data_IF_424800545633
#
_entry.id   IF_424800545633
#
_cell.length_a   1.000
_cell.length_b   1.000
_cell.length_c   1.000
_cell.angle_alpha   90.00
_cell.angle_beta   90.00
_cell.angle_gamma   90.00
#
_symmetry.space_group_name_H-M   'P 1'
#
loop_
_entity.id
_entity.type
_entity.pdbx_description
1 polymer ?
#
# COMPACT_ATOMS: atom_id res chain seq x y z
N UNK A 1 20.33 34.31 -2.12
CA UNK A 1 20.62 32.95 -1.22
C UNK A 1 19.68 31.89 -2.18
N UNK A 2 20.58 30.85 -2.55
CA UNK A 2 19.93 29.51 -3.29
C UNK A 2 18.61 28.67 -2.21
N UNK A 3 17.90 28.81 -3.12
CA UNK A 3 16.37 28.23 -2.50
C UNK A 3 16.69 26.35 -1.73
N UNK A 4 16.13 26.19 -0.81
CA UNK A 4 16.13 24.46 -0.19
C UNK A 4 15.31 23.97 -1.18
N UNK A 5 16.14 23.00 -1.38
CA UNK A 5 15.33 21.64 -1.99
C UNK A 5 13.94 21.02 -1.39
N UNK A 6 12.96 20.78 -1.48
CA UNK A 6 11.92 20.12 -1.43
C UNK A 6 11.81 18.53 -1.92
N UNK A 7 11.53 17.95 -0.77
CA UNK A 7 10.87 16.28 -1.45
C UNK A 7 9.49 16.23 -0.88
N UNK A 8 8.96 15.45 -2.06
CA UNK A 8 7.59 14.90 -1.75
C UNK A 8 7.41 13.36 -1.87
N UNK A 9 6.96 12.61 -0.78
CA UNK A 9 6.69 11.58 -0.15
C UNK A 9 4.65 11.54 -0.43
N UNK A 10 4.54 10.20 -0.89
CA UNK A 10 2.68 9.86 -0.83
C UNK A 10 3.30 8.40 -0.07
N UNK A 11 2.33 8.28 0.77
CA UNK A 11 2.11 6.60 1.18
C UNK A 11 0.58 6.39 1.94
N UNK A 12 0.18 5.05 2.20
CA UNK A 12 -1.03 4.98 2.50
C UNK A 12 -1.56 4.78 1.47
N UNK A 13 -1.91 5.06 -0.30
CA UNK A 13 -2.75 5.39 -0.95
C UNK A 13 -3.41 3.99 -1.39
N UNK A 14 -4.33 3.71 -1.05
CA UNK A 14 -5.54 2.14 -1.38
C UNK A 14 -4.80 1.67 -3.06
N UNK A 15 -4.51 0.08 -2.35
CA UNK A 15 -4.31 -0.44 -4.05
C UNK A 15 -5.15 -0.47 -4.74
N UNK A 16 -6.93 -0.57 -4.55
CA UNK A 16 -7.47 -0.49 -5.36
C UNK A 16 -8.74 0.16 -4.68
N UNK A 17 -9.82 1.18 -5.32
CA UNK A 17 -10.62 2.08 -4.73
C UNK A 17 -12.07 1.62 -5.49
N UNK A 18 -13.41 1.82 -5.25
CA UNK A 18 -13.94 1.91 -5.94
C UNK A 18 -14.52 3.08 -6.88
N UNK A 19 -15.15 3.01 -7.93
CA UNK A 19 -15.30 4.12 -8.36
C UNK A 19 -16.37 5.14 -7.55
N UNK A 20 -15.56 6.71 -7.86
CA UNK A 20 -16.43 7.50 -6.81
C UNK A 20 -16.22 7.67 -5.67
N UNK A 21 -15.33 6.43 -4.95
CA UNK A 21 -15.61 6.52 -3.44
C UNK A 21 -14.59 7.45 -2.88
N UNK A 22 -14.70 7.89 -1.87
CA UNK A 22 -14.01 8.32 -0.95
C UNK A 22 -12.90 7.69 -0.57
N UNK A 23 -11.64 8.20 -0.26
CA UNK A 23 -10.66 7.57 0.19
C UNK A 23 -9.58 8.26 0.85
N UNK A 24 -8.67 8.06 1.97
CA UNK A 24 -7.74 8.80 2.04
C UNK A 24 -6.13 8.59 1.68
N UNK A 25 -5.26 9.13 2.24
CA UNK A 25 -3.88 8.68 1.83
C UNK A 25 -2.85 10.05 2.42
N UNK A 26 -2.13 10.27 2.73
CA UNK A 26 -0.67 11.13 3.30
C UNK A 26 0.30 11.34 2.18
N UNK A 27 0.51 12.70 2.45
CA UNK A 27 1.55 13.31 1.85
C UNK A 27 2.44 13.76 3.29
N UNK A 28 3.66 13.72 2.39
CA UNK A 28 4.87 14.44 3.26
C UNK A 28 6.02 15.10 2.54
N UNK A 29 6.00 16.11 3.34
CA UNK A 29 7.12 17.07 2.21
C UNK A 29 8.16 17.44 3.24
N UNK A 30 9.05 17.24 3.15
CA UNK A 30 10.48 17.40 3.52
C UNK A 30 11.78 18.42 2.93
N UNK A 31 12.09 19.62 3.35
CA UNK A 31 12.85 20.21 2.93
C UNK A 31 14.83 19.88 3.42
N UNK A 32 15.47 20.14 2.37
CA UNK A 32 16.84 19.36 2.16
C UNK A 32 17.55 19.94 3.85
N UNK A 33 17.12 21.22 4.18
CA UNK A 33 17.69 22.13 5.26
C UNK A 33 17.03 22.20 6.08
N UNK A 34 16.28 20.78 5.96
CA UNK A 34 15.37 20.93 8.11
C UNK A 34 14.86 21.86 8.18
N UNK A 35 14.21 22.68 7.44
CA UNK A 35 12.97 23.79 7.54
C UNK A 35 12.00 23.11 7.86
N UNK A 36 11.27 24.08 8.87
CA UNK A 36 9.72 23.40 9.31
C UNK A 36 9.12 24.53 7.80
N UNK A 37 7.93 23.49 7.21
CA UNK A 37 7.27 23.88 6.42
C UNK A 37 5.88 24.19 6.39
N UNK A 38 5.34 25.18 8.05
CA UNK A 38 4.38 24.86 8.77
C UNK A 38 2.91 25.81 7.65
N UNK A 39 2.22 25.59 7.38
CA UNK A 39 1.08 26.18 6.66
C UNK A 39 1.31 26.30 5.06
N UNK A 40 2.41 25.72 4.53
CA UNK A 40 2.57 25.52 3.16
C UNK A 40 1.79 24.83 2.43
N UNK A 41 1.37 25.27 1.78
CA UNK A 41 0.35 24.93 0.69
C UNK A 41 0.86 24.01 -0.36
N UNK A 42 -0.08 23.04 -0.56
CA UNK A 42 0.01 21.49 -1.58
C UNK A 42 -0.95 21.88 -1.99
N UNK A 43 -1.13 21.23 -3.74
CA UNK A 43 -2.48 20.40 -4.44
C UNK A 43 -2.22 19.19 -5.00
N UNK A 44 -3.08 18.39 -5.06
CA UNK A 44 -3.48 17.45 -6.03
C UNK A 44 -3.94 17.38 -7.32
N UNK A 45 -3.55 17.29 -8.51
CA UNK A 45 -3.96 17.06 -9.82
C UNK A 45 -4.44 15.63 -10.27
N UNK A 46 -5.54 15.55 -11.10
CA UNK A 46 -5.68 14.57 -11.80
C UNK A 46 -4.97 14.82 -13.25
N UNK A 47 -4.98 13.62 -13.97
CA UNK A 47 -4.26 13.64 -15.54
C UNK A 47 -4.60 14.95 -16.37
N UNK A 48 -5.97 15.13 -16.15
CA UNK A 48 -6.52 16.38 -16.84
C UNK A 48 -5.79 18.00 -16.23
N UNK A 49 -5.29 17.90 -14.93
CA UNK A 49 -5.01 19.09 -14.23
C UNK A 49 -6.12 19.80 -13.45
N UNK A 50 -7.18 18.62 -13.26
CA UNK A 50 -8.16 19.57 -12.16
C UNK A 50 -7.56 19.18 -10.93
N UNK A 51 -7.75 20.22 -10.09
CA UNK A 51 -7.77 20.24 -8.62
C UNK A 51 -8.43 18.52 -7.92
N UNK A 52 -7.73 16.91 -7.92
CA UNK A 52 -8.93 16.60 -6.78
C UNK A 52 -8.64 16.89 -5.08
N UNK A 53 -7.81 17.54 -4.86
CA UNK A 53 -7.67 17.91 -3.32
C UNK A 53 -6.52 19.04 -3.24
N UNK A 54 -6.61 19.43 -1.94
CA UNK A 54 -5.65 20.61 -1.66
C UNK A 54 -5.47 21.13 -0.08
N UNK A 55 -4.77 21.67 -0.01
CA UNK A 55 -4.10 21.32 1.95
C UNK A 55 -3.13 22.50 1.70
N UNK A 56 -2.87 22.36 3.03
CA UNK A 56 -1.73 23.33 4.15
C UNK A 56 -0.92 22.06 4.83
N UNK A 57 0.34 22.11 5.04
CA UNK A 57 0.86 21.17 6.52
C UNK A 57 0.82 21.70 7.73
N UNK A 58 -0.10 20.95 8.45
CA UNK A 58 -0.33 21.38 10.16
C UNK A 58 1.25 21.22 10.28
N UNK A 59 2.36 21.28 10.32
CA UNK A 59 3.45 21.15 11.01
C UNK A 59 3.75 20.07 11.73
N UNK A 60 2.80 19.28 12.08
CA UNK A 60 3.17 18.30 12.63
C UNK A 60 4.35 17.25 11.76
N UNK A 61 5.14 16.41 12.89
CA UNK A 61 6.33 15.91 11.71
C UNK A 61 6.18 14.69 12.21
N UNK A 62 6.71 13.61 10.98
CA UNK A 62 5.79 11.98 10.84
C UNK A 62 6.49 11.05 12.21
N UNK A 63 6.27 10.44 12.77
CA UNK A 63 6.94 10.10 14.15
C UNK A 63 8.20 9.06 13.38
N UNK A 64 9.87 9.38 13.94
CA UNK A 64 11.22 8.65 13.70
C UNK A 64 11.51 9.51 12.41
N UNK A 65 11.25 10.46 11.68
CA UNK A 65 11.40 11.40 10.61
C UNK A 65 12.42 12.97 11.49
N UNK A 66 13.22 12.55 10.61
CA UNK A 66 14.12 13.86 11.32
C UNK A 66 13.13 15.85 10.99
N UNK A 67 12.38 15.48 10.13
CA UNK A 67 11.64 16.51 9.62
C UNK A 67 10.48 16.75 8.12
N UNK A 68 10.09 15.23 8.45
CA UNK A 68 9.24 15.00 7.73
C UNK A 68 7.71 15.77 7.70
N UNK A 69 7.46 16.76 7.70
CA UNK A 69 6.00 17.13 7.75
C UNK A 69 5.03 16.48 6.83
N UNK A 70 3.49 15.90 7.54
CA UNK A 70 2.99 15.46 6.62
C UNK A 70 1.31 15.62 7.12
N UNK A 71 0.49 15.47 6.08
CA UNK A 71 -0.81 15.52 5.99
C UNK A 71 -1.55 14.59 5.86
N UNK A 72 -2.34 14.45 5.92
CA UNK A 72 -3.73 13.74 5.38
C UNK A 72 -4.32 14.24 4.45
N UNK A 73 -4.57 12.98 2.98
CA UNK A 73 -5.25 14.03 2.41
C UNK A 73 -6.42 13.49 2.14
N UNK A 74 -7.67 13.91 2.26
CA UNK A 74 -8.90 13.12 1.09
C UNK A 74 -9.04 13.83 -0.12
N UNK A 75 -9.87 12.56 -1.04
CA UNK A 75 -10.00 12.86 -2.89
C UNK A 75 -11.09 11.48 -2.97
N UNK A 76 -11.60 11.96 -4.03
CA UNK A 76 -12.69 11.06 -4.29
C UNK A 76 -12.49 10.18 -5.65
N UNK A 77 -12.42 9.33 -5.97
CA UNK A 77 -11.30 8.29 -6.63
C UNK A 77 -12.25 8.46 -7.98
N UNK A 78 -11.61 8.27 -9.56
CA UNK A 78 -12.00 9.00 -10.43
C UNK A 78 -13.45 7.72 -11.08
N UNK A 79 -14.36 8.32 -11.87
CA UNK A 79 -15.47 7.40 -12.12
C UNK A 79 -14.92 6.37 -12.88
N UNK A 80 -13.82 6.58 -13.72
CA UNK A 80 -13.46 5.68 -14.94
C UNK A 80 -12.48 4.74 -14.27
N UNK A 81 -13.24 3.70 -14.53
CA UNK A 81 -12.18 2.40 -14.24
C UNK A 81 -10.74 1.99 -14.78
N UNK A 82 -9.42 1.97 -14.31
CA UNK A 82 -8.46 1.98 -14.39
C UNK A 82 -7.39 2.37 -13.84
N UNK A 83 -6.15 2.21 -14.44
CA UNK A 83 -4.97 2.97 -13.75
C UNK A 83 -5.23 4.71 -13.88
N UNK A 84 -5.26 5.52 -13.46
CA UNK A 84 -4.76 7.14 -13.37
C UNK A 84 -3.26 7.80 -12.55
N UNK A 85 -3.41 8.87 -13.49
CA UNK A 85 -2.02 9.53 -13.00
C UNK A 85 -2.19 10.57 -12.42
N UNK A 86 -1.88 11.18 -11.08
CA UNK A 86 -2.31 12.16 -10.64
C UNK A 86 -0.68 12.66 -10.03
N UNK A 87 -1.19 14.18 -9.58
CA UNK A 87 0.69 14.71 -9.46
C UNK A 87 0.19 15.69 -8.30
N UNK A 88 0.81 15.49 -7.13
CA UNK A 88 1.21 16.17 -5.80
C UNK A 88 2.14 17.25 -5.84
N UNK A 89 1.90 18.33 -6.11
CA UNK A 89 2.37 19.57 -6.17
C UNK A 89 2.64 20.56 -4.85
N UNK A 90 4.05 20.97 -4.31
CA UNK A 90 4.16 22.03 -3.63
C UNK A 90 4.81 22.97 -4.31
N UNK A 91 3.80 24.38 -3.96
CA UNK A 91 3.99 25.47 -4.71
C UNK A 91 5.50 26.41 -3.96
N UNK A 92 6.40 26.03 -2.60
CA UNK A 92 6.86 26.47 -2.33
C UNK A 92 6.58 27.19 -1.16
N UNK A 93 6.93 27.80 -0.09
CA UNK A 93 6.68 28.74 0.38
C UNK A 93 7.61 30.00 0.56
N UNK A 94 7.03 31.30 1.01
CA UNK A 94 7.63 32.24 0.86
C UNK A 94 7.89 33.05 1.96
N UNK A 95 8.72 31.99 2.92
CA UNK A 95 8.90 32.70 4.46
C UNK A 95 10.33 33.70 3.97
N UNK A 96 10.99 33.51 5.30
CA UNK A 96 12.22 34.80 4.99
C UNK A 96 13.44 33.85 4.39
N UNK A 97 13.34 32.10 4.16
CA UNK A 97 14.08 30.91 3.58
C UNK A 97 13.30 30.64 2.37
N UNK A 98 13.48 31.06 1.51
CA UNK A 98 12.85 30.33 -0.42
C UNK A 98 13.16 28.93 -0.09
N UNK A 99 11.92 28.32 -0.48
CA UNK A 99 12.01 26.71 -1.09
C UNK A 99 11.40 26.70 -2.53
N UNK A 100 12.45 25.68 -2.92
CA UNK A 100 11.92 25.78 -4.59
C UNK A 100 10.65 24.89 -4.27
N UNK A 101 9.70 24.86 -5.95
CA UNK A 101 8.43 23.97 -5.74
C UNK A 101 8.91 22.78 -5.78
N UNK A 102 8.25 21.65 -5.53
CA UNK A 102 7.88 20.14 -5.62
C UNK A 102 7.05 19.34 -6.42
N UNK A 103 7.62 18.97 -7.33
CA UNK A 103 6.38 17.46 -7.54
C UNK A 103 6.53 15.93 -7.56
N UNK A 104 5.18 15.18 -7.02
CA UNK A 104 5.39 13.68 -7.19
C UNK A 104 4.25 13.23 -8.00
N UNK A 105 4.52 12.08 -8.60
CA UNK A 105 3.63 11.63 -9.41
C UNK A 105 3.50 10.30 -8.60
N UNK A 106 1.97 10.25 -8.78
CA UNK A 106 1.18 8.89 -8.30
C UNK A 106 0.22 8.55 -8.23
N UNK A 107 0.00 7.02 -8.59
CA UNK A 107 -0.97 6.20 -9.38
C UNK A 107 -2.04 5.84 -8.22
N UNK A 108 -3.61 6.34 -8.63
CA UNK A 108 -4.56 5.51 -7.98
C UNK A 108 -5.45 4.41 -9.30
N UNK A 109 -5.39 3.49 -8.37
CA UNK A 109 -6.25 2.47 -9.47
C UNK A 109 -7.74 2.74 -9.08
N UNK A 110 -8.93 2.94 -9.69
CA UNK A 110 -10.39 2.67 -9.93
C UNK A 110 -10.56 1.18 -10.60
N UNK A 111 -11.29 0.84 -9.51
CA UNK A 111 -11.94 -0.48 -9.62
C UNK A 111 -13.76 -0.41 -9.59
N UNK A 112 -14.25 -1.44 -10.02
CA UNK A 112 -15.73 -1.59 -9.91
C UNK A 112 -16.13 -1.57 -8.29
N UNK A 113 -17.50 -1.38 -8.08
CA UNK A 113 -17.65 -1.81 -6.58
C UNK A 113 -17.64 -3.05 -6.30
N UNK A 114 -17.10 -3.23 -4.83
CA UNK A 114 -16.66 -4.58 -4.72
C UNK A 114 -18.06 -5.28 -4.53
N UNK A 115 -18.34 -6.97 -5.19
CA UNK A 115 -19.31 -7.51 -4.53
C UNK A 115 -18.91 -8.70 -3.91
N UNK A 116 -17.79 -9.26 -2.81
CA UNK A 116 -17.56 -10.03 -2.68
C UNK A 116 -16.30 -9.70 -1.20
N UNK A 117 -16.29 -10.29 -0.19
CA UNK A 117 -15.17 -9.79 0.49
C UNK A 117 -14.30 -11.49 0.83
N UNK A 118 -13.19 -11.67 0.77
CA UNK A 118 -12.15 -12.92 0.75
C UNK A 118 -11.66 -12.54 2.25
N UNK A 119 -12.05 -13.51 2.72
CA UNK A 119 -11.02 -14.17 4.21
C UNK A 119 -10.32 -14.85 4.44
N UNK A 120 -8.94 -14.46 4.21
CA UNK A 120 -7.74 -14.95 4.71
C UNK A 120 -6.76 -15.44 5.67
N UNK A 121 -6.43 -16.64 6.35
CA UNK A 121 -5.79 -16.99 7.08
C UNK A 121 -4.52 -17.42 7.03
N UNK A 122 -3.71 -16.92 7.56
CA UNK A 122 -2.34 -17.31 7.13
C UNK A 122 -1.63 -17.63 8.72
N UNK A 123 -1.07 -19.19 8.69
CA UNK A 123 -0.77 -19.69 9.75
C UNK A 123 0.99 -20.62 9.02
N UNK A 124 1.81 -20.96 10.44
CA UNK A 124 2.85 -21.53 10.07
C UNK A 124 2.31 -23.13 9.85
N UNK A 125 2.75 -23.79 8.94
CA UNK A 125 2.31 -24.73 8.62
C UNK A 125 2.75 -25.89 9.74
N UNK A 126 4.01 -25.76 10.63
CA UNK A 126 4.05 -27.24 11.29
C UNK A 126 3.90 -26.61 12.52
N UNK A 127 3.44 -25.56 12.99
CA UNK A 127 3.66 -24.77 14.41
C UNK A 127 1.75 -24.43 15.02
N UNK A 128 1.54 -24.11 13.26
CA UNK A 128 0.08 -23.52 13.62
C UNK A 128 -0.27 -22.27 13.71
N UNK A 129 1.23 -21.59 14.15
CA UNK A 129 0.97 -19.71 14.30
C UNK A 129 0.68 -19.28 13.96
N UNK A 130 -0.41 -18.34 14.35
CA UNK A 130 -0.60 -17.16 13.21
C UNK A 130 0.85 -16.58 12.07
N UNK A 131 0.69 -16.00 11.69
CA UNK A 131 1.50 -14.97 10.75
C UNK A 131 1.32 -13.79 10.68
N UNK A 132 1.67 -12.53 11.25
CA UNK A 132 1.59 -11.47 11.25
C UNK A 132 2.11 -10.87 10.10
N UNK A 133 1.42 -10.05 9.37
CA UNK A 133 2.92 -9.04 7.78
C UNK A 133 3.29 -10.30 6.88
N UNK A 134 2.12 -11.32 6.25
CA UNK A 134 2.32 -12.06 5.14
C UNK A 134 1.64 -10.96 4.29
N UNK A 135 2.77 -10.52 3.30
CA UNK A 135 2.04 -9.97 2.23
C UNK A 135 1.40 -10.71 1.09
N UNK A 136 -0.23 -10.17 0.72
CA UNK A 136 -1.32 -11.40 0.22
C UNK A 136 -1.44 -10.10 -1.21
N UNK A 137 -1.14 -10.94 -2.17
CA UNK A 137 -1.93 -9.81 -3.60
C UNK A 137 -2.78 -10.70 -4.31
N UNK A 138 -4.01 -10.15 -4.65
CA UNK A 138 -4.61 -10.46 -5.57
C UNK A 138 -4.95 -9.42 -6.23
N UNK A 139 -3.80 -8.95 -7.98
CA UNK A 139 -3.98 -7.97 -8.22
C UNK A 139 -5.36 -7.19 -8.78
N UNK A 140 -6.04 -5.89 -8.61
CA UNK A 140 -4.93 -5.23 -7.95
C UNK A 140 -4.64 -4.90 -6.83
N UNK A 141 -5.70 -5.89 -5.71
CA UNK A 141 -5.83 -5.51 -4.36
C UNK A 141 -4.45 -6.38 -3.76
N UNK A 142 -3.83 -5.50 -2.96
CA UNK A 142 -3.04 -5.93 -2.05
C UNK A 142 -3.62 -5.62 -0.09
N UNK A 143 -2.83 -6.58 0.61
CA UNK A 143 -3.13 -6.27 1.76
C UNK A 143 -1.74 -6.60 2.65
N UNK A 144 -1.87 -6.95 4.20
CA UNK A 144 -1.05 -7.85 4.79
C UNK A 144 -1.62 -8.43 5.91
N UNK A 145 -1.37 -9.40 6.64
CA UNK A 145 -2.12 -10.14 7.87
C UNK A 145 -2.07 -9.12 8.56
N UNK A 146 -2.66 -9.58 9.64
CA UNK A 146 -3.00 -8.51 11.05
C UNK A 146 -2.37 -9.98 12.09
N UNK A 147 -1.99 -9.14 13.52
CA UNK A 147 -0.97 -10.10 14.72
C UNK A 147 -1.73 -11.50 14.32
N UNK A 148 -3.30 -11.85 14.24
CA UNK A 148 -3.98 -12.81 14.34
C UNK A 148 -3.77 -13.45 12.66
N UNK A 149 -2.58 -13.03 11.98
CA UNK A 149 -2.54 -14.26 10.74
C UNK A 149 -3.95 -13.89 9.72
N UNK A 150 -5.17 -13.08 9.95
CA UNK A 150 -5.50 -12.66 9.66
C UNK A 150 -5.68 -11.84 8.25
N UNK A 151 -6.33 -11.94 7.17
CA UNK A 151 -6.71 -10.19 6.46
C UNK A 151 -8.22 -10.63 5.46
N UNK A 152 -8.48 -9.50 4.92
CA UNK A 152 -9.45 -9.49 4.75
C UNK A 152 -9.36 -8.40 3.29
N UNK A 153 -10.30 -8.70 2.17
CA UNK A 153 -9.94 -7.76 0.84
C UNK A 153 -11.46 -8.00 0.27
N UNK A 154 -11.83 -6.41 0.05
CA UNK A 154 -13.15 -6.54 -0.17
C UNK A 154 -12.81 -6.47 -2.01
N UNK A 155 -13.49 -7.27 -2.59
CA UNK A 155 -12.94 -7.58 -4.46
C UNK A 155 -14.49 -7.61 -5.13
N UNK A 156 -14.10 -7.43 -6.41
CA UNK A 156 -14.94 -7.46 -7.36
C UNK A 156 -15.17 -8.75 -7.69
N UNK A 157 -16.07 -9.43 -8.20
CA UNK A 157 -16.46 -10.57 -8.06
C UNK A 157 -15.33 -11.64 -10.06
N UNK A 158 -13.92 -12.04 -9.58
CA UNK A 158 -13.22 -12.42 -10.73
C UNK A 158 -12.52 -13.35 -9.91
N UNK A 159 -11.45 -13.87 -11.16
CA UNK A 159 -10.85 -14.89 -10.55
C UNK A 159 -9.56 -14.57 -10.72
N UNK A 160 -8.56 -14.65 -9.34
CA UNK A 160 -7.63 -13.64 -9.14
C UNK A 160 -5.97 -14.55 -9.25
N UNK A 161 -5.01 -14.32 -9.61
CA UNK A 161 -4.21 -15.35 -9.40
C UNK A 161 -3.83 -14.61 -7.33
N UNK A 162 -3.76 -15.41 -6.31
CA UNK A 162 -3.29 -14.93 -5.24
C UNK A 162 -1.82 -15.25 -4.93
N UNK A 163 -0.92 -14.79 -4.14
CA UNK A 163 0.18 -14.59 -3.85
C UNK A 163 0.62 -14.55 -2.81
N UNK A 164 0.80 -15.20 -1.78
CA UNK A 164 1.23 -15.26 -0.36
C UNK A 164 2.77 -14.99 -0.07
N UNK A 165 3.35 -14.21 0.55
CA UNK A 165 4.84 -13.82 0.65
C UNK A 165 5.28 -12.99 2.16
N UNK A 166 6.15 -14.21 2.78
CA UNK A 166 6.46 -13.71 4.17
C UNK A 166 8.07 -13.58 4.39
N UNK A 167 8.25 -13.51 5.39
CA UNK A 167 9.69 -13.16 6.13
C UNK A 167 10.07 -14.76 5.92
N UNK A 168 11.35 -15.20 5.40
CA UNK A 168 11.63 -16.32 6.08
C UNK A 168 10.48 -17.65 5.09
N UNK A 169 9.79 -17.34 4.73
CA UNK A 169 8.69 -18.72 3.73
C UNK A 169 8.51 -18.82 2.57
N UNK A 170 8.42 -19.78 2.56
CA UNK A 170 8.35 -20.14 1.02
C UNK A 170 7.00 -19.98 0.18
N UNK A 171 6.98 -18.98 -0.88
CA UNK A 171 6.05 -18.28 -1.15
C UNK A 171 4.63 -19.31 -1.70
N UNK A 172 3.28 -18.75 -1.45
CA UNK A 172 2.03 -19.53 -2.28
C UNK A 172 1.70 -18.91 -3.16
N UNK A 173 1.26 -19.62 -4.08
CA UNK A 173 0.83 -18.87 -5.27
C UNK A 173 -0.14 -19.75 -5.95
N UNK A 174 -1.78 -19.66 -5.98
CA UNK A 174 -2.76 -19.94 -7.02
C UNK A 174 -3.77 -19.39 -7.24
N UNK A 175 -4.47 -20.41 -8.72
CA UNK A 175 -6.04 -19.24 -8.15
C UNK A 175 -6.85 -19.56 -7.40
N UNK A 176 -7.18 -18.34 -7.28
CA UNK A 176 -8.36 -18.03 -6.19
C UNK A 176 -9.95 -17.80 -7.07
N UNK A 177 -10.61 -18.39 -6.82
CA UNK A 177 -12.40 -18.08 -7.61
C UNK A 177 -12.77 -17.33 -6.73
N UNK A 178 -12.98 -15.94 -6.74
CA UNK A 178 -13.40 -14.97 -5.81
C UNK A 178 -15.23 -14.58 -6.49
N UNK A 179 -15.49 -15.60 -7.28
CA UNK A 179 -17.04 -15.39 -8.20
C UNK A 179 -18.08 -15.16 -6.79
N UNK A 180 -17.40 -15.97 -5.87
CA UNK A 180 -18.41 -16.20 -4.36
C UNK A 180 -17.23 -15.94 -3.47
N UNK A 181 -18.16 -15.48 -1.92
CA UNK A 181 -17.18 -15.25 -1.21
C UNK A 181 -16.32 -16.59 -0.56
N UNK A 182 -15.22 -15.99 -0.22
CA UNK A 182 -13.98 -17.43 -0.31
C UNK A 182 -13.67 -17.30 1.43
N UNK A 183 -13.52 -18.03 2.36
CA UNK A 183 -13.11 -18.18 3.13
C UNK A 183 -11.58 -19.46 3.03
N UNK A 184 -10.23 -18.66 3.01
CA UNK A 184 -9.02 -19.52 2.71
C UNK A 184 -8.63 -19.54 4.15
N UNK A 185 -7.40 -20.89 4.70
CA UNK A 185 -6.65 -21.11 5.18
C UNK A 185 -5.34 -21.17 4.38
N UNK A 186 -4.16 -20.62 4.89
CA UNK A 186 -3.28 -20.44 3.98
C UNK A 186 -1.94 -21.56 5.33
N UNK A 187 -1.58 -22.66 4.87
CA UNK A 187 -0.56 -22.60 5.73
C UNK A 187 0.99 -23.11 5.27
N UNK A 188 1.55 -21.69 5.63
CA UNK A 188 3.63 -21.48 4.99
C UNK A 188 3.93 -22.22 5.83
N UNK A 189 4.67 -22.88 4.76
CA UNK A 189 6.71 -23.65 5.00
C UNK A 189 7.17 -22.39 5.24
N UNK A 190 8.27 -22.96 6.26
CA UNK A 190 9.65 -22.69 6.75
C UNK A 190 10.41 -22.55 5.37
N UNK A 191 10.99 -21.44 5.02
CA UNK A 191 11.94 -21.41 4.03
C UNK A 191 13.38 -22.00 4.77
N UNK A 192 13.71 -23.10 3.89
CA UNK A 192 15.09 -24.01 4.22
C UNK A 192 16.44 -22.75 3.73
N UNK A 193 17.16 -22.65 4.31
CA UNK A 193 18.26 -21.75 4.03
C UNK A 193 19.28 -23.34 3.64
N UNK A 194 19.41 -23.06 2.58
CA UNK A 194 20.42 -24.01 1.74
C UNK A 194 21.90 -23.79 1.62
N UNK A 195 22.24 -24.50 2.39
CA UNK A 195 24.27 -24.71 2.65
C UNK A 195 24.91 -25.24 1.14
N UNK A 196 25.18 -23.85 0.45
CA UNK A 196 26.18 -24.53 -0.74
C UNK A 196 27.14 -25.54 -0.38
N UNK A 197 27.07 -26.26 0.74
CA UNK A 197 27.99 -27.43 0.83
C UNK A 197 27.53 -28.57 1.55
N UNK A 198 26.03 -28.53 2.20
CA UNK A 198 25.27 -29.55 2.35
C UNK A 198 23.83 -29.75 2.02
N UNK A 199 23.49 -31.00 1.33
CA UNK A 199 22.01 -30.79 0.69
C UNK A 199 20.94 -30.66 1.87
N UNK A 200 19.89 -30.64 1.69
CA UNK A 200 18.71 -30.57 2.67
C UNK A 200 18.72 -31.86 3.19
N UNK A 201 18.36 -32.70 4.10
CA UNK A 201 18.12 -33.88 4.70
C UNK A 201 16.60 -34.42 4.10
N UNK A 202 15.85 -33.29 3.94
CA UNK A 202 14.69 -33.75 3.55
C UNK A 202 14.27 -32.39 2.48
N UNK A 203 13.17 -33.05 1.63
CA UNK A 203 13.02 -31.90 0.64
C UNK A 203 12.02 -30.52 1.17
N UNK A 204 12.44 -29.61 0.31
CA UNK A 204 11.70 -28.39 0.95
C UNK A 204 10.33 -28.39 0.64
N UNK A 205 9.45 -28.71 2.22
CA UNK A 205 7.86 -28.21 2.34
C UNK A 205 7.29 -27.14 1.50
N UNK A 206 6.47 -27.71 0.88
CA UNK A 206 5.02 -26.37 0.13
C UNK A 206 4.58 -25.53 1.40
N UNK A 207 4.50 -24.35 0.76
CA UNK A 207 3.00 -24.18 1.66
C UNK A 207 1.41 -24.26 0.38
N UNK A 208 0.66 -24.68 1.47
CA UNK A 208 -0.72 -24.94 0.51
C UNK A 208 -1.73 -24.44 0.94
N UNK A 209 -2.85 -24.44 0.48
CA UNK A 209 -4.26 -23.88 0.84
C UNK A 209 -5.02 -24.82 1.19
N UNK A 210 -6.19 -24.09 2.19
CA UNK A 210 -7.32 -24.89 2.55
C UNK A 210 -8.54 -24.11 2.47
N UNK A 211 -9.35 -24.28 1.32
CA UNK A 211 -10.52 -23.96 1.38
C UNK A 211 -11.53 -24.01 2.38
N UNK A 212 -12.21 -23.12 3.45
CA UNK A 212 -13.11 -23.22 4.53
C UNK A 212 -14.15 -23.23 4.17
N UNK A 213 -14.65 -22.01 3.46
CA UNK A 213 -16.20 -22.20 1.98
C UNK A 213 -15.42 -21.51 1.05
#
# INVERSE_FOLDING_TARGET
VKAHDVRINAWDIPSAIAAGEVFRFHIGIKCSGGCKLDGGAFTVRDEGGTIVASGRLPGAIWPGSSALQYAEVQAVAPLDIGSHHWTVEFAGSSEAIAHSPGSLSIHVRTVAAPDHEITIEVVDRDSGAPLEGVNLIMHPYRTTTDRNGMARMKVVADHYLLHASGLRRVPYRDHLDATRPVELRILMAVEQQESPWTPPDKPQERSIAQVLR
#
